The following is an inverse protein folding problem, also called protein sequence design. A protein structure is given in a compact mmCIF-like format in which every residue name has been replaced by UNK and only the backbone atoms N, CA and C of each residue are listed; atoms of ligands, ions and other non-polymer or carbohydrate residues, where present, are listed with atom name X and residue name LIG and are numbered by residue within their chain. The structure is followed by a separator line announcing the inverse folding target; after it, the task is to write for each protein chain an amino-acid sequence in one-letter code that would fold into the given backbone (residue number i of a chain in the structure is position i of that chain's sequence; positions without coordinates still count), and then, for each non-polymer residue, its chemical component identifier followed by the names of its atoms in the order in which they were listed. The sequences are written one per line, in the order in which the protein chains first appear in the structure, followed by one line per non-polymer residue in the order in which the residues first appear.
data_IF_127956897759
#
_entry.id   IF_127956897759
#
_cell.length_a   1.000
_cell.length_b   1.000
_cell.length_c   1.000
_cell.angle_alpha   90.00
_cell.angle_beta   90.00
_cell.angle_gamma   90.00
#
_symmetry.space_group_name_H-M   'P 1'
#
loop_
_entity.id
_entity.type
_entity.pdbx_description
1 polymer ?
#
# COMPACT_ATOMS: atom_id res chain seq x y z
N UNK A 1 22.60 -27.93 -62.49
CA UNK A 1 22.59 -28.10 -64.11
C UNK A 1 21.35 -27.37 -64.63
N UNK A 2 21.71 -25.57 -65.22
CA UNK A 2 20.94 -25.87 -66.40
C UNK A 2 19.19 -25.51 -66.19
N UNK A 3 18.28 -24.21 -66.24
CA UNK A 3 18.19 -23.72 -67.16
C UNK A 3 16.68 -24.46 -67.99
N UNK A 4 15.52 -24.09 -68.09
CA UNK A 4 14.90 -22.98 -69.37
C UNK A 4 13.17 -23.26 -68.95
N UNK A 5 12.53 -22.21 -68.85
CA UNK A 5 11.84 -21.61 -69.58
C UNK A 5 10.42 -22.04 -70.15
N UNK A 6 9.48 -21.11 -70.76
CA UNK A 6 8.79 -21.06 -71.10
C UNK A 6 7.23 -22.01 -71.97
N UNK A 7 6.40 -21.68 -72.20
CA UNK A 7 4.90 -20.49 -71.94
C UNK A 7 4.27 -20.82 -73.11
N UNK A 8 2.48 -20.30 -73.01
CA UNK A 8 1.54 -20.33 -74.11
C UNK A 8 1.03 -21.51 -74.33
N UNK A 9 -0.38 -21.50 -74.73
CA UNK A 9 -0.99 -20.51 -75.20
C UNK A 9 -2.69 -20.39 -75.23
N UNK A 10 -3.87 -20.64 -74.25
CA UNK A 10 -4.59 -19.44 -74.30
C UNK A 10 -6.26 -19.93 -75.00
N UNK A 11 -6.94 -19.51 -74.61
CA UNK A 11 -8.56 -19.37 -74.85
C UNK A 11 -9.57 -18.57 -74.06
N UNK A 12 -9.79 -17.09 -73.93
CA UNK A 12 -10.46 -16.11 -74.67
C UNK A 12 -12.37 -16.64 -74.27
N UNK A 13 -12.40 -15.86 -73.63
CA UNK A 13 -13.96 -15.09 -73.69
C UNK A 13 -14.14 -14.33 -72.72
N UNK A 14 -14.25 -12.95 -73.51
CA UNK A 14 -14.66 -11.83 -72.92
C UNK A 14 -15.76 -11.52 -72.88
N UNK A 15 -16.49 -10.69 -72.27
CA UNK A 15 -17.82 -9.48 -72.49
C UNK A 15 -17.49 -8.92 -71.53
N UNK A 16 -17.38 -7.73 -71.61
CA UNK A 16 -17.58 -6.40 -70.92
C UNK A 16 -18.26 -5.41 -70.12
N UNK A 17 -18.29 -4.72 -69.35
CA UNK A 17 -18.46 -2.95 -68.57
C UNK A 17 -20.02 -3.12 -68.25
N UNK A 18 -20.00 -2.23 -67.40
CA UNK A 18 -20.99 -1.26 -67.43
C UNK A 18 -19.95 -0.59 -66.16
N UNK A 19 -19.78 -0.10 -65.91
CA UNK A 19 -19.49 0.97 -64.60
C UNK A 19 -20.10 2.41 -64.96
N UNK A 20 -21.12 2.73 -64.17
CA UNK A 20 -21.77 3.75 -63.80
C UNK A 20 -21.59 4.30 -62.56
N UNK A 21 -20.40 5.35 -62.32
CA UNK A 21 -20.61 6.54 -61.21
C UNK A 21 -21.51 7.04 -61.00
N UNK A 22 -22.56 7.51 -60.07
CA UNK A 22 -23.23 8.36 -59.97
C UNK A 22 -23.10 8.85 -58.50
N UNK A 23 -22.59 10.10 -58.31
CA UNK A 23 -22.15 10.93 -57.65
C UNK A 23 -22.95 11.84 -56.43
N UNK A 24 -23.10 12.09 -55.68
CA UNK A 24 -24.11 13.01 -54.92
C UNK A 24 -25.47 12.50 -54.49
N UNK A 25 -25.79 11.98 -53.27
CA UNK A 25 -26.57 12.74 -52.41
C UNK A 25 -25.55 11.97 -50.74
N UNK A 26 -25.91 12.84 -49.67
CA UNK A 26 -25.31 12.37 -48.29
C UNK A 26 -26.22 10.88 -47.48
N UNK A 27 -25.84 10.62 -46.94
CA UNK A 27 -26.01 9.91 -45.65
C UNK A 27 -24.79 10.19 -44.95
N UNK A 28 -25.08 10.95 -44.12
CA UNK A 28 -23.96 11.13 -42.85
C UNK A 28 -24.27 9.66 -41.90
N UNK A 29 -23.40 8.71 -42.33
CA UNK A 29 -23.03 7.53 -41.59
C UNK A 29 -22.35 8.47 -40.13
N UNK A 30 -22.87 8.83 -39.44
CA UNK A 30 -22.74 8.93 -38.32
C UNK A 30 -21.64 7.99 -38.20
N UNK A 31 -20.11 8.03 -37.97
CA UNK A 31 -19.02 7.30 -37.19
C UNK A 31 -19.84 7.28 -36.11
N UNK A 32 -20.55 6.35 -35.14
CA UNK A 32 -20.68 5.77 -34.01
C UNK A 32 -19.37 5.82 -33.61
N UNK A 33 -19.14 7.02 -32.97
CA UNK A 33 -17.72 7.08 -32.15
C UNK A 33 -18.55 6.29 -30.81
N UNK A 34 -17.79 5.48 -30.79
CA UNK A 34 -17.70 4.63 -29.28
C UNK A 34 -17.89 5.25 -28.86
N UNK A 35 -18.25 5.86 -27.55
CA UNK A 35 -18.06 6.71 -26.48
C UNK A 35 -17.07 5.76 -25.51
N UNK A 36 -16.30 6.50 -25.54
CA UNK A 36 -14.79 6.18 -25.41
C UNK A 36 -14.70 6.37 -23.51
N UNK A 37 -14.94 4.95 -23.30
CA UNK A 37 -15.39 4.18 -22.34
C UNK A 37 -13.98 4.59 -21.05
N UNK A 38 -13.89 4.91 -20.05
CA UNK A 38 -12.50 5.27 -18.73
C UNK A 38 -12.52 4.17 -18.34
N UNK A 39 -11.43 3.35 -17.89
CA UNK A 39 -10.91 2.22 -17.32
C UNK A 39 -10.88 3.30 -15.92
N UNK A 40 -10.98 2.62 -14.34
CA UNK A 40 -10.66 3.20 -13.46
C UNK A 40 -9.44 2.50 -12.67
N UNK A 41 -8.26 3.33 -12.24
CA UNK A 41 -7.43 2.37 -11.35
C UNK A 41 -7.49 3.34 -10.01
N UNK A 42 -7.15 2.12 -9.37
CA UNK A 42 -6.66 2.83 -7.67
C UNK A 42 -5.51 2.28 -6.65
N UNK A 43 -5.35 2.58 -5.99
CA UNK A 43 -3.77 2.29 -4.79
C UNK A 43 -4.41 1.28 -3.34
N UNK A 44 -3.45 1.45 -2.98
CA UNK A 44 -3.70 0.68 -1.27
C UNK A 44 -5.03 1.27 -0.66
N UNK A 45 -5.17 2.81 -1.10
CA UNK A 45 -5.96 3.46 -0.13
C UNK A 45 -7.36 3.43 -0.89
N UNK A 46 -7.79 2.63 -1.45
CA UNK A 46 -9.08 2.36 -2.34
C UNK A 46 -9.30 1.01 -2.77
N UNK A 47 -8.40 0.07 -3.00
CA UNK A 47 -8.57 -1.15 -3.52
C UNK A 47 -8.47 -2.23 -2.01
N UNK A 48 -10.32 -2.16 -1.77
CA UNK A 48 -10.19 -2.28 -0.53
C UNK A 48 -12.11 -3.14 -0.42
N UNK A 49 -12.82 -4.24 0.07
CA UNK A 49 -13.97 -4.52 0.42
C UNK A 49 -15.04 -3.38 0.43
N UNK A 50 -14.17 -2.70 1.98
CA UNK A 50 -15.05 -1.67 2.10
C UNK A 50 -15.17 -0.39 1.26
N UNK A 51 -14.65 -0.28 0.86
CA UNK A 51 -14.43 0.86 -0.22
C UNK A 51 -15.94 1.29 -1.22
N UNK A 52 -16.24 0.21 -1.72
CA UNK A 52 -17.55 0.73 -2.30
C UNK A 52 -18.69 0.83 -1.23
N UNK A 53 -18.70 0.91 0.06
CA UNK A 53 -20.02 1.82 0.57
C UNK A 53 -19.72 3.41 1.15
N UNK A 54 -18.48 3.82 0.42
CA UNK A 54 -18.38 5.43 0.22
C UNK A 54 -19.20 5.62 -1.06
N UNK A 55 -19.34 5.00 -1.63
CA UNK A 55 -19.86 5.31 -3.30
C UNK A 55 -21.68 5.17 -3.03
N UNK A 56 -21.93 4.39 -1.46
CA UNK A 56 -23.57 4.48 -1.20
C UNK A 56 -24.14 4.05 -2.23
N UNK A 57 -25.69 4.63 -2.69
CA UNK A 57 -26.26 4.44 -3.80
C UNK A 57 -25.74 3.77 -5.01
N UNK A 58 -24.33 3.93 -5.53
CA UNK A 58 -23.91 4.33 -6.62
C UNK A 58 -22.49 2.96 -6.44
N UNK A 59 -22.62 2.27 -5.84
CA UNK A 59 -21.33 1.43 -5.30
C UNK A 59 -21.15 0.48 -6.60
N UNK A 60 -22.18 0.47 -7.31
CA UNK A 60 -21.94 -0.52 -8.81
C UNK A 60 -20.61 0.56 -9.87
N UNK A 61 -20.60 1.29 -9.77
CA UNK A 61 -19.23 2.25 -9.90
C UNK A 61 -17.74 1.86 -10.03
N UNK A 62 -17.35 1.21 -9.35
CA UNK A 62 -16.15 0.10 -8.96
C UNK A 62 -16.09 -1.22 -9.76
N UNK A 63 -17.45 -0.90 -10.41
CA UNK A 63 -17.13 -2.49 -11.21
C UNK A 63 -16.38 -2.54 -12.11
N UNK A 64 -14.93 -3.53 -12.31
CA UNK A 64 -14.21 -3.60 -13.53
C UNK A 64 -13.25 -2.58 -12.92
N UNK A 65 -13.18 -1.97 -11.74
CA UNK A 65 -11.80 -0.87 -11.45
C UNK A 65 -10.42 -1.93 -10.69
N UNK A 66 -9.43 -1.69 -11.45
CA UNK A 66 -8.10 -2.50 -10.83
C UNK A 66 -7.44 -1.60 -9.94
N UNK A 67 -6.42 -2.01 -9.56
CA UNK A 67 -5.64 -1.27 -8.76
C UNK A 67 -3.99 -2.42 -7.98
N UNK A 68 -3.51 -1.52 -7.44
CA UNK A 68 -2.26 -2.13 -6.67
C UNK A 68 -2.42 -2.17 -5.33
N UNK A 69 -1.92 -3.09 -4.34
CA UNK A 69 -1.35 -2.56 -2.89
C UNK A 69 -0.18 -3.50 -2.36
N UNK A 70 0.48 -3.00 -1.47
CA UNK A 70 1.41 -3.85 -0.99
C UNK A 70 0.73 -4.92 -0.08
N UNK A 71 1.03 -6.43 -0.64
CA UNK A 71 0.18 -6.97 -0.37
C UNK A 71 1.01 -8.85 -0.52
N UNK A 72 1.40 -9.68 0.20
CA UNK A 72 1.82 -10.28 0.14
C UNK A 72 0.58 -11.28 0.12
N UNK A 73 0.92 -13.09 -0.65
CA UNK A 73 -0.34 -14.05 -0.73
C UNK A 73 -0.50 -14.34 0.87
N UNK A 74 -1.14 -14.38 1.46
CA UNK A 74 -1.48 -14.73 3.22
C UNK A 74 -2.04 -15.92 3.34
N UNK A 75 -1.42 -16.64 4.14
CA UNK A 75 -1.89 -18.17 4.59
C UNK A 75 -3.00 -18.48 5.09
N UNK A 76 -3.83 -19.27 4.34
CA UNK A 76 -5.27 -18.82 5.42
C UNK A 76 -5.10 -19.18 6.54
N UNK A 77 -3.75 -19.95 7.30
CA UNK A 77 -3.92 -19.97 8.96
C UNK A 77 -4.00 -18.99 9.60
N UNK A 78 -3.15 -17.55 9.05
CA UNK A 78 -2.98 -16.17 9.13
C UNK A 78 -4.19 -15.52 9.02
N UNK A 79 -4.74 -15.75 8.47
CA UNK A 79 -6.57 -15.41 8.34
C UNK A 79 -7.64 -15.93 8.87
N UNK A 80 -7.44 -17.34 9.11
CA UNK A 80 -8.60 -17.24 10.45
C UNK A 80 -7.94 -16.94 11.95
N UNK A 81 -6.35 -16.79 11.94
CA UNK A 81 -5.77 -16.24 13.82
C UNK A 81 -6.37 -14.82 13.69
N UNK A 82 -6.46 -14.32 12.13
CA UNK A 82 -7.02 -12.82 12.70
C UNK A 82 -8.31 -12.65 12.87
N UNK A 83 -9.14 -13.93 12.10
CA UNK A 83 -10.37 -13.81 12.25
C UNK A 83 -10.82 -14.03 13.86
N UNK A 84 -10.16 -15.20 14.37
CA UNK A 84 -10.22 -15.50 15.69
C UNK A 84 -10.39 -14.34 16.93
N UNK A 85 -9.53 -12.60 16.44
CA UNK A 85 -9.41 -11.81 17.47
C UNK A 85 -10.34 -10.71 16.72
N UNK A 86 -11.23 -10.84 15.58
CA UNK A 86 -11.66 -10.32 15.09
C UNK A 86 -12.62 -10.95 13.80
N UNK A 87 -13.60 -11.35 14.32
CA UNK A 87 -14.72 -12.26 13.78
C UNK A 87 -15.36 -11.72 12.33
N UNK A 88 -15.51 -10.38 12.46
CA UNK A 88 -15.90 -9.79 11.41
C UNK A 88 -14.99 -9.05 10.12
N UNK A 89 -14.11 -9.72 10.55
CA UNK A 89 -12.93 -9.54 9.61
C UNK A 89 -13.43 -9.62 8.02
N UNK A 90 -13.64 -8.60 6.91
CA UNK A 90 -13.54 -9.07 5.63
C UNK A 90 -11.98 -8.70 4.80
N UNK A 91 -11.42 -7.77 5.17
CA UNK A 91 -10.08 -7.44 4.70
C UNK A 91 -9.12 -7.51 5.19
N UNK A 92 -8.00 -7.59 4.57
CA UNK A 92 -6.97 -7.81 5.27
C UNK A 92 -5.49 -6.83 4.97
N UNK A 93 -5.63 -5.97 4.58
CA UNK A 93 -4.46 -4.85 3.90
C UNK A 93 -3.70 -4.54 5.26
N UNK A 94 -2.13 -4.09 5.42
CA UNK A 94 -2.37 -4.28 6.01
C UNK A 94 -1.90 -5.07 7.74
N UNK A 95 -2.51 -6.14 7.23
CA UNK A 95 -2.69 -6.72 8.78
C UNK A 95 -1.34 -7.59 8.54
N UNK A 96 -0.73 -8.50 8.45
CA UNK A 96 0.94 -8.40 8.02
C UNK A 96 2.05 -7.83 8.58
N UNK A 97 1.21 -6.58 8.08
CA UNK A 97 2.92 -5.25 8.26
C UNK A 97 1.99 -5.36 9.77
N UNK A 98 1.32 -5.06 10.20
CA UNK A 98 0.89 -4.15 11.66
C UNK A 98 1.34 -5.27 12.25
N UNK A 99 1.00 -6.80 12.43
CA UNK A 99 1.63 -8.03 12.64
C UNK A 99 3.20 -7.59 13.42
N UNK A 100 3.58 -7.94 11.73
CA UNK A 100 5.22 -8.35 11.76
C UNK A 100 5.80 -6.56 12.57
N UNK A 101 5.40 -5.16 12.53
CA UNK A 101 5.92 -4.19 13.14
C UNK A 101 5.79 -4.47 14.62
N UNK A 102 4.25 -5.18 15.02
CA UNK A 102 4.65 -4.87 16.57
C UNK A 102 5.55 -6.41 16.88
N UNK A 103 5.37 -7.49 16.41
CA UNK A 103 6.46 -8.50 16.37
C UNK A 103 7.75 -7.87 17.11
N UNK A 104 8.42 -7.60 15.59
CA UNK A 104 10.16 -7.09 15.30
C UNK A 104 10.53 -5.91 16.39
N UNK A 105 9.18 -5.09 16.87
CA UNK A 105 9.25 -4.03 17.61
C UNK A 105 9.55 -4.78 19.33
N UNK A 106 8.74 -6.16 19.53
CA UNK A 106 9.13 -6.75 20.85
C UNK A 106 10.33 -7.64 20.80
N UNK A 107 10.66 -8.39 19.60
CA UNK A 107 12.10 -9.17 19.65
C UNK A 107 13.37 -8.38 19.49
N UNK A 108 13.35 -6.87 19.03
CA UNK A 108 14.67 -5.74 19.49
C UNK A 108 14.20 -5.55 20.65
N UNK A 109 13.32 -5.29 21.22
CA UNK A 109 13.42 -4.93 23.01
C UNK A 109 14.26 -6.36 23.62
N UNK A 110 13.58 -7.11 23.22
CA UNK A 110 14.39 -8.77 23.65
C UNK A 110 15.65 -8.78 23.69
N UNK A 111 16.15 -8.45 21.98
CA UNK A 111 17.36 -8.69 22.14
C UNK A 111 18.16 -7.63 22.32
N UNK A 112 17.97 -5.97 23.02
CA UNK A 112 18.17 -5.00 23.50
C UNK A 112 18.62 -5.50 24.64
N UNK A 113 17.85 -6.28 25.65
CA UNK A 113 17.50 -6.49 27.06
C UNK A 113 17.24 -4.98 27.52
N UNK A 114 16.38 -4.03 26.61
CA UNK A 114 15.59 -2.77 27.70
C UNK A 114 14.45 -2.31 26.70
N UNK A 115 13.53 -1.47 27.70
CA UNK A 115 12.81 -1.00 27.33
C UNK A 115 12.97 0.63 26.52
N UNK A 116 14.34 0.79 26.59
CA UNK A 116 14.84 2.22 26.37
C UNK A 116 14.50 2.29 24.48
N UNK A 117 14.00 3.38 24.09
CA UNK A 117 13.93 3.48 22.82
C UNK A 117 15.28 3.11 21.40
N UNK A 118 16.10 4.37 22.06
CA UNK A 118 17.12 4.34 21.28
C UNK A 118 18.47 3.08 21.76
N UNK A 119 18.02 2.39 22.69
CA UNK A 119 18.07 0.66 22.13
C UNK A 119 17.89 -0.18 21.07
N UNK A 120 16.19 -0.21 21.47
CA UNK A 120 15.15 -1.27 20.92
C UNK A 120 15.57 -0.95 19.18
N UNK A 121 16.07 0.88 18.36
CA UNK A 121 15.98 1.27 17.46
C UNK A 121 17.40 0.57 16.91
N UNK A 122 18.38 0.09 17.32
CA UNK A 122 19.74 -0.32 17.23
C UNK A 122 19.87 -1.86 16.64
N UNK A 123 18.17 -2.11 17.18
CA UNK A 123 18.32 -3.72 16.64
C UNK A 123 16.97 -4.34 15.99
N UNK A 124 16.44 -2.82 15.68
CA UNK A 124 15.21 -3.21 14.41
C UNK A 124 15.93 -3.89 13.07
N UNK A 125 16.66 -3.21 12.41
CA UNK A 125 17.07 -3.67 11.43
C UNK A 125 17.76 -5.30 12.03
N UNK A 126 18.89 -5.47 12.35
CA UNK A 126 18.96 -6.64 12.91
C UNK A 126 18.26 -8.00 13.22
N UNK A 127 17.03 -7.66 13.59
CA UNK A 127 15.95 -8.55 13.89
C UNK A 127 15.63 -9.81 12.71
N UNK A 128 15.82 -8.38 11.38
CA UNK A 128 15.37 -8.95 9.93
C UNK A 128 16.10 -9.87 9.48
N UNK A 129 18.09 -9.68 10.14
CA UNK A 129 18.98 -9.45 9.11
C UNK A 129 20.26 -10.14 9.63
N UNK A 130 21.29 -11.43 9.08
CA UNK A 130 22.20 -11.87 9.80
C UNK A 130 21.89 -12.71 10.97
N UNK A 131 21.04 -13.75 11.31
CA UNK A 131 20.84 -14.87 12.27
C UNK A 131 20.51 -15.64 11.75
N UNK A 132 19.70 -16.69 12.82
CA UNK A 132 18.84 -17.79 13.23
C UNK A 132 17.94 -17.61 13.11
N UNK A 133 17.57 -18.15 11.35
CA UNK A 133 15.80 -17.63 11.11
C UNK A 133 14.91 -18.62 11.83
N UNK A 134 13.78 -17.73 12.55
CA UNK A 134 12.94 -17.97 13.21
C UNK A 134 11.32 -17.09 12.19
N UNK A 135 10.09 -17.82 12.56
CA UNK A 135 8.71 -17.61 11.15
C UNK A 135 7.44 -17.27 12.83
N UNK A 136 7.85 -17.64 13.80
CA UNK A 136 7.28 -17.24 14.56
C UNK A 136 7.48 -16.47 16.08
N UNK A 137 6.35 -15.93 16.91
CA UNK A 137 6.64 -15.42 17.93
C UNK A 137 7.23 -16.52 19.32
N UNK A 138 6.77 -17.39 18.91
CA UNK A 138 7.11 -18.32 20.19
C UNK A 138 9.11 -18.96 19.88
N UNK A 139 9.42 -19.37 18.88
CA UNK A 139 10.29 -20.07 18.46
C UNK A 139 11.32 -18.67 18.46
N UNK A 140 11.07 -17.14 17.20
CA UNK A 140 11.65 -16.06 17.86
C UNK A 140 12.16 -15.36 19.04
N UNK A 141 11.33 -15.19 20.08
CA UNK A 141 11.59 -15.36 21.54
C UNK A 141 12.58 -16.40 22.21
N UNK A 142 12.48 -17.68 21.88
CA UNK A 142 13.08 -18.49 22.58
C UNK A 142 14.40 -18.42 21.99
N UNK A 143 14.85 -17.86 21.01
CA UNK A 143 16.41 -17.49 20.65
C UNK A 143 16.79 -16.54 21.03
N UNK A 144 16.16 -15.46 20.50
CA UNK A 144 16.09 -13.94 21.58
C UNK A 144 16.67 -14.29 22.87
N UNK A 145 15.98 -14.82 23.77
CA UNK A 145 16.20 -14.51 24.90
C UNK A 145 17.52 -15.61 25.68
N UNK A 146 17.49 -16.40 24.47
CA UNK A 146 18.64 -17.02 24.94
C UNK A 146 20.40 -16.73 24.05
N UNK A 147 19.86 -15.09 23.28
CA UNK A 147 20.85 -14.23 23.56
C UNK A 147 21.73 -14.24 22.13
N UNK A 148 21.17 -15.08 21.25
CA UNK A 148 21.36 -15.47 19.87
C UNK A 148 20.89 -14.45 18.87
N UNK A 149 21.22 -14.35 17.80
CA UNK A 149 21.43 -13.66 16.46
C UNK A 149 20.23 -14.23 15.91
N UNK A 150 19.09 -13.54 15.58
CA UNK A 150 18.12 -14.04 14.85
C UNK A 150 17.30 -13.06 13.34
N UNK A 151 17.25 -13.97 12.84
CA UNK A 151 16.11 -13.80 11.23
C UNK A 151 14.97 -14.07 10.98
N UNK A 152 14.56 -13.48 11.46
CA UNK A 152 12.94 -12.96 11.53
C UNK A 152 12.52 -12.58 10.20
N UNK A 153 10.97 -14.20 9.93
CA UNK A 153 10.98 -13.93 8.23
C UNK A 153 9.44 -14.24 9.08
N UNK A 154 8.43 -13.10 8.90
CA UNK A 154 7.08 -12.99 9.28
C UNK A 154 6.22 -13.05 8.44
N UNK A 155 5.12 -12.35 8.45
CA UNK A 155 4.13 -12.78 7.27
C UNK A 155 4.10 -11.85 6.15
N UNK A 156 4.54 -10.53 6.57
CA UNK A 156 4.79 -9.68 5.41
C UNK A 156 6.22 -9.83 4.94
N UNK A 157 6.99 -10.11 5.87
CA UNK A 157 8.68 -10.12 5.17
C UNK A 157 9.24 -11.45 5.06
N UNK A 158 9.30 -12.27 3.90
CA UNK A 158 9.17 -13.45 3.71
C UNK A 158 10.69 -13.70 2.63
N UNK A 159 10.89 -12.82 2.11
CA UNK A 159 12.31 -12.84 1.24
C UNK A 159 13.47 -12.40 1.85
N UNK A 160 13.12 -11.24 2.01
CA UNK A 160 14.55 -10.19 2.28
C UNK A 160 13.89 -9.46 4.05
N UNK A 161 14.96 -8.96 4.75
CA UNK A 161 15.15 -8.18 5.64
C UNK A 161 14.56 -7.01 5.11
N UNK A 162 15.33 -5.58 6.24
CA UNK A 162 15.04 -4.75 6.14
C UNK A 162 16.49 -4.03 5.74
N UNK A 163 16.24 -3.40 4.84
CA UNK A 163 17.34 -2.40 4.55
C UNK A 163 18.09 -1.16 5.31
N UNK A 164 19.47 -0.73 5.36
CA UNK A 164 20.22 0.15 5.86
C UNK A 164 18.82 1.54 6.70
N UNK A 165 17.72 1.61 6.13
CA UNK A 165 17.24 2.41 6.26
C UNK A 165 15.58 1.98 7.22
N UNK A 166 15.52 0.90 7.50
CA UNK A 166 14.88 0.42 7.99
C UNK A 166 13.46 0.21 7.55
N UNK A 167 13.34 0.00 6.43
CA UNK A 167 11.97 -0.85 5.85
C UNK A 167 12.32 -1.86 4.92
N UNK A 168 11.59 -2.54 4.21
CA UNK A 168 12.13 -3.93 3.68
C UNK A 168 12.91 -3.52 2.33
N UNK A 169 13.55 -4.42 2.09
CA UNK A 169 14.32 -5.00 1.07
C UNK A 169 13.21 -5.34 -0.22
N UNK A 170 12.83 -6.04 0.21
CA UNK A 170 11.60 -6.68 -1.10
C UNK A 170 10.11 -6.19 -0.80
N UNK A 171 9.39 -6.29 -1.59
CA UNK A 171 8.16 -6.38 -1.63
C UNK A 171 7.34 -7.74 -2.52
N UNK A 172 5.84 -7.50 -1.67
CA UNK A 172 4.99 -7.78 -2.50
C UNK A 172 3.68 -7.26 -2.75
N UNK A 173 3.05 -7.01 -4.44
CA UNK A 173 2.07 -6.16 -4.49
C UNK A 173 1.30 -7.27 -4.81
N UNK A 174 -0.06 -7.02 -5.01
CA UNK A 174 -1.23 -7.44 -5.22
C UNK A 174 -1.75 -6.31 -6.40
N UNK A 175 -2.23 -6.99 -7.89
CA UNK A 175 -3.02 -6.58 -8.73
C UNK A 175 -4.59 -7.06 -8.11
N UNK A 176 -5.39 -6.46 -8.17
CA UNK A 176 -6.58 -6.24 -7.75
C UNK A 176 -7.83 -5.80 -8.51
N UNK A 177 -8.63 -6.35 -9.00
CA UNK A 177 -9.77 -6.49 -9.72
C UNK A 177 -11.13 -6.62 -8.90
N UNK A 178 -11.87 -5.06 -8.82
CA UNK A 178 -13.13 -5.24 -8.26
C UNK A 178 -14.19 -5.96 -9.27
N UNK A 179 -15.04 -6.96 -8.80
CA UNK A 179 -16.25 -7.85 -9.69
C UNK A 179 -17.47 -7.84 -9.00
N UNK A 180 -18.25 -6.66 -9.35
CA UNK A 180 -19.33 -6.58 -8.69
C UNK A 180 -18.82 -5.08 -8.08
N UNK A 181 -18.97 -5.44 -6.60
CA UNK A 181 -19.29 -4.30 -5.28
C UNK A 181 -17.94 -5.44 -4.42
N UNK A 182 -17.11 -5.76 -4.86
CA UNK A 182 -15.84 -7.00 -4.14
C UNK A 182 -15.11 -7.39 -4.79
N UNK A 183 -13.94 -6.95 -4.20
CA UNK A 183 -12.46 -7.86 -4.77
C UNK A 183 -12.86 -9.15 -5.21
N UNK A 184 -12.00 -9.59 -6.56
CA UNK A 184 -12.02 -10.87 -6.59
C UNK A 184 -11.03 -11.46 -6.31
N UNK A 185 -10.75 -12.30 -5.59
CA UNK A 185 -9.56 -12.83 -4.86
C UNK A 185 -8.85 -13.98 -6.19
N UNK A 186 -10.24 -14.60 -7.37
CA UNK A 186 -9.80 -15.67 -8.02
C UNK A 186 -8.94 -14.57 -9.50
N UNK A 187 -9.07 -13.60 -9.41
CA UNK A 187 -8.45 -12.53 -10.33
C UNK A 187 -7.07 -11.80 -9.68
N UNK A 188 -7.01 -12.05 -8.63
CA UNK A 188 -5.72 -11.47 -8.07
C UNK A 188 -4.11 -12.04 -8.07
N UNK A 189 -3.07 -11.10 -8.87
CA UNK A 189 -2.17 -11.70 -9.35
C UNK A 189 -0.83 -10.72 -8.15
N UNK A 190 -0.21 -11.42 -8.27
CA UNK A 190 1.05 -10.84 -7.36
C UNK A 190 2.41 -10.78 -7.85
N UNK A 191 2.77 -9.65 -7.51
CA UNK A 191 4.16 -8.81 -8.54
C UNK A 191 5.20 -8.79 -7.05
N UNK A 192 5.93 -9.76 -7.10
CA UNK A 192 7.36 -9.17 -6.15
C UNK A 192 8.65 -7.71 -6.74
N UNK A 193 8.68 -6.98 -6.01
CA UNK A 193 9.70 -5.97 -5.93
C UNK A 193 10.68 -6.01 -4.99
N UNK A 194 11.30 -5.20 -5.36
CA UNK A 194 13.11 -4.86 -4.63
C UNK A 194 14.04 -6.02 -4.96
N UNK A 195 15.09 -5.91 -4.19
CA UNK A 195 16.24 -6.41 -4.43
C UNK A 195 16.89 -7.46 -3.21
N UNK A 196 17.15 -8.41 -2.60
CA UNK A 196 17.72 -9.01 -1.68
C UNK A 196 18.66 -8.58 -1.26
N UNK A 197 19.75 -8.56 -2.21
CA UNK A 197 21.08 -7.49 -2.06
C UNK A 197 20.78 -6.13 -1.31
N UNK A 198 19.82 -5.54 -1.40
CA UNK A 198 19.46 -4.28 -0.69
C UNK A 198 19.36 -4.71 0.90
N UNK A 199 19.33 -5.59 1.23
CA UNK A 199 19.05 -6.03 2.78
C UNK A 199 20.49 -5.89 3.76
N UNK A 200 19.97 -4.97 4.58
CA UNK A 200 21.23 -4.75 5.23
C UNK A 200 22.63 -5.82 5.46
N UNK A 201 23.59 -5.35 5.35
CA UNK A 201 24.35 -6.39 5.97
C UNK A 201 25.38 -5.86 6.96
N UNK A 202 24.55 -4.98 7.76
CA UNK A 202 25.61 -3.87 9.23
C UNK A 202 25.70 -5.18 10.30
N UNK A 203 26.87 -5.41 10.83
CA UNK A 203 27.11 -6.09 12.30
C UNK A 203 26.15 -5.70 13.12
N UNK A 204 25.27 -6.42 13.44
CA UNK A 204 23.92 -6.49 14.45
C UNK A 204 24.52 -5.84 16.02
N UNK A 205 24.35 -4.83 16.91
CA UNK A 205 24.34 -5.13 18.11
C UNK A 205 24.78 -6.39 19.07
N UNK A 206 25.72 -6.62 19.42
CA UNK A 206 25.80 -8.23 20.36
C UNK A 206 24.04 -8.30 21.32
N UNK A 207 23.44 -8.96 20.93
CA UNK A 207 22.26 -9.43 21.51
C UNK A 207 22.50 -9.62 23.36
N UNK A 208 21.70 -9.19 24.55
CA UNK A 208 21.72 -9.85 25.47
C UNK A 208 20.99 -10.41 25.72
N UNK A 209 21.24 -11.85 26.56
CA UNK A 209 20.55 -13.32 27.00
C UNK A 209 20.00 -12.60 27.86
N UNK A 210 19.26 -13.10 28.26
CA UNK A 210 17.73 -13.54 29.62
C UNK A 210 18.30 -13.68 30.26
N UNK A 211 18.38 -12.99 31.92
CA UNK A 211 19.17 -13.82 33.02
C UNK A 211 17.35 -14.75 33.78
N UNK A 212 17.92 -15.95 34.06
CA UNK A 212 16.54 -16.69 34.66
C UNK A 212 16.20 -15.79 35.87
N UNK A 213 14.68 -15.97 35.78
CA UNK A 213 13.61 -15.21 36.67
C UNK A 213 13.16 -13.96 36.34
N UNK A 214 14.07 -13.30 35.17
CA UNK A 214 14.06 -11.69 34.71
C UNK A 214 15.05 -11.01 35.65
N UNK A 215 14.74 -10.00 35.58
CA UNK A 215 14.59 -8.55 36.41
C UNK A 215 13.50 -7.80 36.95
N UNK A 216 13.35 -8.06 38.31
CA UNK A 216 12.41 -7.75 38.70
C UNK A 216 12.21 -6.05 38.78
N UNK A 217 13.25 -5.52 38.42
CA UNK A 217 12.87 -4.23 38.04
C UNK A 217 12.94 -3.35 37.04
N UNK A 218 12.95 -4.36 36.11
CA UNK A 218 12.16 -4.11 34.60
C UNK A 218 11.06 -3.76 34.11
N UNK A 219 10.75 -2.25 33.86
CA UNK A 219 9.75 -2.17 33.68
C UNK A 219 8.77 -2.65 32.13
N UNK A 220 7.54 -3.26 32.37
CA UNK A 220 6.70 -3.70 30.63
C UNK A 220 7.03 -3.17 29.62
N UNK A 221 7.36 -3.64 28.55
CA UNK A 221 7.37 -2.97 27.25
C UNK A 221 6.24 -2.64 26.74
N UNK A 222 5.78 -0.47 26.97
CA UNK A 222 4.54 -0.47 26.10
C UNK A 222 4.56 -0.11 24.78
N UNK A 223 3.84 -0.88 24.08
CA UNK A 223 3.74 -0.05 22.56
C UNK A 223 2.73 0.81 22.46
N UNK A 224 2.73 2.18 21.70
CA UNK A 224 1.34 2.78 21.36
C UNK A 224 1.03 2.27 20.10
N UNK A 225 -0.32 2.30 19.77
CA UNK A 225 -0.90 2.30 18.32
C UNK A 225 -1.33 4.02 17.92
N UNK A 226 -1.13 4.18 17.11
CA UNK A 226 -1.13 5.35 16.46
C UNK A 226 -1.87 4.80 14.55
N UNK A 227 -2.93 3.99 14.91
CA UNK A 227 -3.54 3.19 13.60
C UNK A 227 -5.06 4.77 13.49
N UNK A 228 -5.24 4.28 11.98
CA UNK A 228 -6.34 5.25 11.30
C UNK A 228 -7.25 4.84 12.22
N UNK A 229 -7.88 5.16 13.07
CA UNK A 229 -9.30 4.83 13.52
C UNK A 229 -10.33 5.59 13.14
N UNK A 230 -10.19 6.62 12.82
CA UNK A 230 -11.29 8.04 11.98
C UNK A 230 -10.77 8.59 11.06
N UNK A 231 -11.25 9.22 10.41
CA UNK A 231 -10.73 10.13 9.10
C UNK A 231 -10.78 9.34 7.73
N UNK A 232 -10.23 9.36 6.95
CA UNK A 232 -10.83 8.88 5.77
C UNK A 232 -10.12 7.69 5.39
N UNK A 233 -9.08 7.04 6.11
CA UNK A 233 -8.17 5.73 5.78
C UNK A 233 -8.66 5.13 7.08
N UNK A 234 -9.70 5.48 7.78
CA UNK A 234 -10.59 3.94 8.19
C UNK A 234 -11.00 3.04 8.24
N UNK A 235 -10.87 2.66 6.53
CA UNK A 235 -11.55 2.11 6.27
C UNK A 235 -10.55 0.71 6.42
N UNK A 236 -9.20 1.36 6.09
CA UNK A 236 -8.46 0.41 6.49
C UNK A 236 -7.86 0.01 8.20
N UNK A 237 -8.89 0.36 8.79
CA UNK A 237 -8.19 0.42 10.16
C UNK A 237 -8.39 -1.41 10.69
N UNK A 238 -9.50 -1.73 10.10
CA UNK A 238 -9.78 -3.31 11.07
C UNK A 238 -9.11 -4.51 10.66
N UNK A 239 -8.49 -4.44 10.02
CA UNK A 239 -7.32 -5.37 9.49
C UNK A 239 -6.13 -5.01 10.29
N UNK A 240 -5.54 -3.60 10.35
CA UNK A 240 -4.32 -3.31 10.87
C UNK A 240 -4.99 -3.43 12.83
N UNK A 241 -6.10 -3.13 13.25
CA UNK A 241 -6.40 -3.54 14.32
C UNK A 241 -6.18 -5.12 14.67
N UNK A 242 -7.16 -5.67 13.62
CA UNK A 242 -6.79 -7.51 14.09
C UNK A 242 -4.99 -7.83 14.29
N UNK A 243 -4.07 -7.21 13.41
CA UNK A 243 -2.66 -7.78 13.18
C UNK A 243 -1.88 -7.49 14.27
N UNK A 244 -2.43 -5.98 14.86
CA UNK A 244 -1.81 -5.84 16.45
C UNK A 244 -2.59 -6.60 17.57
N UNK A 245 -3.67 -6.78 17.46
CA UNK A 245 -3.93 -7.59 18.41
C UNK A 245 -4.18 -9.10 18.22
N UNK A 246 -3.58 -9.95 17.46
CA UNK A 246 -3.26 -10.79 17.35
C UNK A 246 -1.68 -10.84 17.88
N UNK A 247 -0.92 -10.21 17.43
CA UNK A 247 0.62 -10.21 17.74
C UNK A 247 1.06 -9.97 18.67
N UNK A 248 -0.08 -9.33 19.99
CA UNK A 248 -0.08 -9.13 21.22
C UNK A 248 -0.54 -10.27 22.25
N UNK A 249 -1.15 -10.38 21.30
CA UNK A 249 -1.62 -12.00 22.03
C UNK A 249 -0.71 -13.23 22.30
N UNK A 250 0.02 -13.16 20.83
CA UNK A 250 0.69 -14.62 20.73
C UNK A 250 1.76 -14.01 21.40
N UNK A 251 2.86 -12.85 21.23
CA UNK A 251 3.71 -12.70 22.23
C UNK A 251 3.43 -12.98 23.79
N UNK A 252 2.08 -11.85 24.01
CA UNK A 252 2.39 -12.57 25.57
C UNK A 252 2.03 -14.17 26.20
N UNK A 253 1.28 -14.67 25.35
CA UNK A 253 1.43 -16.28 25.25
C UNK A 253 2.38 -16.85 25.49
N UNK A 254 3.86 -16.11 24.66
CA UNK A 254 5.03 -16.63 24.80
C UNK A 254 5.61 -16.19 25.76
N UNK A 255 5.44 -15.41 26.69
CA UNK A 255 5.80 -15.24 28.33
C UNK A 255 6.07 -13.60 28.04
N UNK A 256 5.74 -12.63 27.05
CA UNK A 256 5.83 -11.81 27.01
C UNK A 256 7.69 -11.10 26.66
N UNK A 257 7.82 -9.70 26.86
CA UNK A 257 9.06 -9.13 26.48
C UNK A 257 10.07 -9.32 27.95
N UNK A 258 10.77 -9.58 27.70
CA UNK A 258 11.85 -9.09 29.21
C UNK A 258 11.06 -9.97 30.38
N UNK A 259 10.48 -11.00 30.23
CA UNK A 259 9.74 -11.69 31.13
C UNK A 259 8.65 -11.16 31.94
N UNK A 260 8.30 -10.02 31.01
CA UNK A 260 6.40 -9.39 31.38
C UNK A 260 6.05 -9.19 30.28
N UNK A 261 4.38 -9.19 30.51
CA UNK A 261 3.50 -9.30 29.39
C UNK A 261 3.69 -7.99 28.78
N UNK A 262 3.72 -7.45 27.41
CA UNK A 262 3.63 -6.40 26.20
C UNK A 262 2.68 -6.00 26.73
N UNK A 263 2.83 -4.44 26.98
CA UNK A 263 1.07 -3.66 27.10
C UNK A 263 1.25 -2.77 25.97
N UNK A 264 -0.67 -2.67 25.35
CA UNK A 264 -0.65 -2.01 24.21
C UNK A 264 -1.35 -1.05 24.71
N UNK A 265 -1.06 0.49 24.50
CA UNK A 265 -1.49 1.43 24.67
C UNK A 265 -2.64 2.05 23.15
N UNK A 266 -3.53 1.88 23.20
CA UNK A 266 -4.18 1.97 22.32
C UNK A 266 -3.96 3.50 21.50
N UNK A 267 -4.28 3.82 20.27
CA UNK A 267 -4.76 5.30 20.13
C UNK A 267 -4.94 5.70 18.58
N UNK A 268 -5.45 6.91 18.06
CA UNK A 268 -5.81 7.12 16.71
C UNK A 268 -4.89 8.19 16.02
N UNK A 269 -4.96 8.20 15.20
CA UNK A 269 -3.90 8.88 14.24
C UNK A 269 -5.43 10.25 12.93
N UNK A 270 -6.56 9.96 13.24
CA UNK A 270 -7.17 10.44 12.80
C UNK A 270 -7.14 10.78 11.25
N UNK A 271 -6.53 10.72 10.39
CA UNK A 271 -5.87 10.73 8.96
C UNK A 271 -6.10 11.80 9.85
N UNK A 272 -5.22 13.14 10.77
CA UNK A 272 -5.63 14.20 10.88
C UNK A 272 -4.22 14.79 11.82
N UNK A 273 -3.61 15.45 11.48
CA UNK A 273 -2.45 16.56 12.28
C UNK A 273 -2.46 16.38 13.56
N UNK A 274 -3.65 17.14 14.32
CA UNK A 274 -4.52 17.34 15.39
C UNK A 274 -4.04 16.27 16.26
N UNK A 275 -5.29 15.53 16.14
CA UNK A 275 -5.44 13.92 16.55
C UNK A 275 -3.95 13.22 16.59
N UNK A 276 -3.74 13.36 16.02
CA UNK A 276 -2.11 12.29 15.60
C UNK A 276 -1.08 13.01 16.67
N UNK A 277 -1.17 14.41 16.81
CA UNK A 277 -0.09 15.05 17.56
C UNK A 277 -0.42 14.82 19.11
N UNK A 278 -1.74 15.01 19.28
CA UNK A 278 -2.25 14.78 20.87
C UNK A 278 -2.38 13.13 21.21
N UNK A 279 -2.18 12.52 20.16
CA UNK A 279 -1.92 11.03 20.54
C UNK A 279 -0.59 10.62 21.21
N UNK A 280 0.66 11.11 19.71
CA UNK A 280 1.66 11.47 20.41
C UNK A 280 2.46 11.86 21.85
N UNK A 281 1.72 12.70 21.83
CA UNK A 281 2.34 13.83 22.87
C UNK A 281 1.38 13.01 24.66
N UNK A 282 0.42 12.59 24.41
CA UNK A 282 -0.42 11.04 25.62
C UNK A 282 0.74 10.38 25.71
N UNK A 283 1.01 9.23 24.42
CA UNK A 283 2.15 8.39 24.67
C UNK A 283 3.75 8.35 24.81
N UNK A 284 3.94 9.49 24.67
CA UNK A 284 5.14 10.20 25.13
C UNK A 284 5.06 10.01 26.99
N UNK A 285 4.19 10.76 27.16
CA UNK A 285 3.85 11.01 28.57
C UNK A 285 3.57 9.60 29.04
N UNK A 286 3.14 8.63 28.63
CA UNK A 286 2.74 7.34 29.77
C UNK A 286 3.41 6.02 28.86
N UNK A 287 4.87 6.71 28.79
CA UNK A 287 5.98 5.44 28.73
C UNK A 287 6.14 4.30 27.31
N UNK A 288 5.52 4.99 26.36
CA UNK A 288 5.33 4.17 25.46
C UNK A 288 6.88 4.20 24.62
N UNK A 289 7.00 2.99 23.90
CA UNK A 289 8.52 3.02 23.43
C UNK A 289 8.66 3.44 22.58
N UNK A 290 7.89 2.27 21.75
CA UNK A 290 7.32 2.31 20.20
C UNK A 290 6.26 2.57 19.84
N UNK A 291 6.17 3.59 19.00
CA UNK A 291 4.61 3.80 18.51
C UNK A 291 4.03 2.95 17.19
N UNK A 292 3.23 2.46 16.93
CA UNK A 292 2.80 1.50 15.63
C UNK A 292 1.98 2.43 14.81
N UNK A 293 2.46 2.75 13.87
CA UNK A 293 1.79 4.03 13.16
C UNK A 293 2.93 5.22 12.41
N UNK A 294 2.38 6.40 11.97
CA UNK A 294 1.03 6.51 11.75
C UNK A 294 0.33 5.38 10.37
N UNK A 295 -0.85 5.65 10.17
CA UNK A 295 -1.58 4.93 9.42
C UNK A 295 -1.16 5.54 7.72
N UNK A 296 -1.23 6.68 7.72
CA UNK A 296 -0.99 7.57 7.10
C UNK A 296 0.47 8.41 6.23
N UNK A 297 0.85 8.22 5.44
CA UNK A 297 2.32 9.03 5.20
C UNK A 297 2.35 10.82 5.66
N UNK A 298 1.06 10.96 5.23
CA UNK A 298 1.30 12.62 5.64
C UNK A 298 1.21 13.06 7.09
N UNK A 299 0.81 12.05 7.49
CA UNK A 299 0.69 11.84 9.24
C UNK A 299 1.91 11.74 9.99
N UNK A 300 2.50 10.51 9.18
CA UNK A 300 3.79 9.90 9.92
C UNK A 300 5.36 11.12 9.28
N UNK A 301 4.80 12.34 8.26
CA UNK A 301 5.70 13.43 8.42
C UNK A 301 5.38 14.35 9.22
N UNK A 302 4.13 14.83 9.52
CA UNK A 302 3.90 15.61 10.85
C UNK A 302 3.90 15.04 12.02
N UNK A 303 4.21 14.19 12.82
CA UNK A 303 4.75 13.81 13.91
C UNK A 303 5.82 13.03 13.97
N UNK A 304 6.40 12.85 13.32
CA UNK A 304 7.97 12.29 13.34
C UNK A 304 8.76 13.21 13.91
N UNK A 305 9.18 14.53 13.85
CA UNK A 305 9.67 15.66 14.86
C UNK A 305 9.31 15.60 15.75
N UNK A 306 8.20 15.02 16.49
CA UNK A 306 7.44 14.96 17.89
C UNK A 306 7.85 13.70 18.43
N UNK A 307 7.55 12.66 17.49
CA UNK A 307 7.80 11.49 17.98
C UNK A 307 9.61 11.50 18.58
N UNK A 308 10.36 12.13 17.38
CA UNK A 308 11.91 11.37 17.61
C UNK A 308 12.43 13.18 18.84
N UNK A 309 11.53 13.85 18.82
CA UNK A 309 12.00 15.06 19.92
C UNK A 309 11.57 14.30 21.45
N UNK A 310 11.18 13.47 21.49
CA UNK A 310 10.29 12.67 23.07
C UNK A 310 11.51 11.44 22.49
N UNK A 311 12.25 11.11 21.82
CA UNK A 311 13.05 10.23 21.64
C UNK A 311 12.25 8.79 21.78
N UNK A 312 11.53 8.58 20.85
CA UNK A 312 9.88 7.18 20.77
C UNK A 312 10.75 7.03 19.39
N UNK A 313 10.41 5.61 19.10
CA UNK A 313 10.46 5.14 17.99
C UNK A 313 9.00 4.86 17.07
N UNK A 314 8.67 5.93 15.80
CA UNK A 314 7.94 5.59 15.26
C UNK A 314 7.97 4.45 13.94
N UNK A 315 6.97 3.07 14.38
CA UNK A 315 7.17 2.07 13.48
C UNK A 315 5.69 2.20 12.62
N UNK A 316 6.07 2.49 11.12
CA UNK A 316 4.56 2.21 10.23
C UNK A 316 4.63 1.17 9.60
N UNK A 317 3.24 0.46 9.71
CA UNK A 317 2.87 -0.54 9.25
C UNK A 317 2.30 -0.21 7.74
N UNK A 318 2.04 0.97 7.60
CA UNK A 318 1.22 1.09 5.85
C UNK A 318 1.80 2.25 5.30
N UNK A 319 2.85 3.26 5.55
CA UNK A 319 2.90 4.63 5.06
C UNK A 319 3.78 3.92 4.00
N UNK A 320 3.81 4.31 2.49
CA UNK A 320 3.97 4.32 1.48
C UNK A 320 5.36 5.01 0.74
N UNK A 321 4.62 6.85 1.35
CA UNK A 321 5.63 7.70 0.76
C UNK A 321 6.99 7.66 0.83
N UNK A 322 7.72 7.58 -0.62
CA UNK A 322 8.94 7.31 -0.61
C UNK A 322 10.22 7.94 -0.16
N UNK A 323 9.60 9.58 0.26
CA UNK A 323 10.76 10.32 0.60
C UNK A 323 10.80 9.80 2.45
N UNK A 324 9.97 9.65 2.94
CA UNK A 324 10.47 8.99 4.54
C UNK A 324 11.53 7.86 4.48
N UNK A 325 12.03 7.55 3.28
CA UNK A 325 13.24 6.88 3.30
C UNK A 325 14.41 7.62 3.76
N UNK A 326 14.49 8.91 3.31
CA UNK A 326 15.55 10.23 3.49
C UNK A 326 15.08 10.93 4.16
N UNK A 327 14.03 10.54 5.16
CA UNK A 327 13.76 11.93 6.44
C UNK A 327 14.97 11.82 7.44
N UNK A 328 15.22 12.99 8.04
CA UNK A 328 16.02 12.76 9.28
C UNK A 328 15.41 12.54 10.38
N UNK A 329 15.22 11.38 10.81
CA UNK A 329 14.97 10.15 12.05
C UNK A 329 15.69 9.90 13.41
N UNK A 330 17.02 10.66 12.92
CA UNK A 330 17.86 10.22 14.39
C UNK A 330 17.98 8.71 14.13
N UNK A 331 17.64 7.91 13.54
CA UNK A 331 17.79 6.39 13.54
C UNK A 331 16.09 5.75 14.12
N UNK A 332 15.20 6.83 14.25
CA UNK A 332 13.93 6.13 14.75
C UNK A 332 12.69 5.88 14.35
N UNK A 333 12.80 6.22 12.86
CA UNK A 333 11.73 5.81 11.92
C UNK A 333 11.98 4.62 11.10
N UNK A 334 11.16 3.53 10.84
CA UNK A 334 10.95 2.40 10.54
C UNK A 334 9.44 1.92 9.81
N UNK A 335 9.60 1.31 9.01
CA UNK A 335 8.18 0.53 8.44
C UNK A 335 8.09 -0.51 7.76
N UNK A 336 6.98 -1.49 7.93
CA UNK A 336 7.11 -2.73 7.10
C UNK A 336 6.31 -2.55 5.85
N UNK A 337 5.39 -1.68 5.69
CA UNK A 337 4.90 -1.29 4.69
C UNK A 337 6.29 -0.94 3.16
N UNK A 338 6.34 -1.53 2.24
CA UNK A 338 7.08 -0.84 1.52
C UNK A 338 6.96 0.48 0.87
N UNK A 339 7.91 1.01 0.29
CA UNK A 339 7.83 2.36 -0.27
C UNK A 339 7.50 2.12 -1.99
N UNK A 340 6.69 3.55 -2.00
CA UNK A 340 6.23 3.53 -3.59
C UNK A 340 6.82 3.29 -4.72
N UNK A 341 8.26 3.96 -4.58
CA UNK A 341 9.24 3.52 -5.13
C UNK A 341 9.28 2.33 -5.61
N UNK A 342 8.50 1.21 -5.71
CA UNK A 342 8.51 0.46 -5.80
C UNK A 342 6.88 -0.36 -6.04
N UNK A 343 6.66 0.48 -5.85
CA UNK A 343 4.84 0.44 -6.20
C UNK A 343 4.46 1.24 -7.76
N UNK A 344 5.00 2.18 -7.73
CA UNK A 344 4.58 2.68 -9.12
C UNK A 344 4.73 2.41 -10.10
N UNK A 345 5.87 1.37 -10.52
CA UNK A 345 6.13 0.45 -11.38
C UNK A 345 4.85 -0.68 -11.87
N UNK A 346 4.40 -1.21 -10.66
CA UNK A 346 3.58 -2.51 -10.81
C UNK A 346 1.83 -1.81 -11.27
N UNK A 347 2.08 -1.00 -10.89
CA UNK A 347 0.77 0.12 -11.11
C UNK A 347 0.75 0.45 -12.71
N UNK A 348 2.17 1.32 -12.77
CA UNK A 348 2.08 1.73 -14.17
C UNK A 348 2.14 0.18 -14.95
N UNK A 349 2.38 -1.19 -15.21
CA UNK A 349 2.40 -2.25 -15.60
C UNK A 349 1.01 -2.88 -15.75
N UNK A 350 0.22 -2.70 -15.02
CA UNK A 350 -1.15 -2.89 -15.01
C UNK A 350 -2.44 -1.62 -16.07
N UNK A 351 -1.61 -0.56 -15.80
CA UNK A 351 -2.70 0.47 -16.66
C UNK A 351 -1.91 0.16 -18.23
N UNK A 352 -0.64 -0.14 -18.59
CA UNK A 352 -0.09 -0.51 -19.68
C UNK A 352 -1.09 -1.85 -20.26
N UNK A 353 -0.93 -2.99 -19.16
CA UNK A 353 -1.51 -4.03 -20.06
C UNK A 353 -3.39 -4.19 -20.49
N UNK A 354 -3.44 -3.23 -19.98
CA UNK A 354 -4.84 -2.89 -20.36
C UNK A 354 -5.27 -2.38 -21.68
N UNK A 355 -4.27 -1.48 -22.35
CA UNK A 355 -3.87 -0.71 -23.84
C UNK A 355 -4.29 0.79 -23.14
N UNK A 356 -4.16 1.11 -21.80
CA UNK A 356 -4.51 2.50 -21.65
C UNK A 356 -3.39 3.43 -22.68
N UNK A 357 -3.79 4.51 -23.11
CA UNK A 357 -2.56 5.55 -23.96
C UNK A 357 -2.81 6.95 -23.48
N UNK A 358 -3.77 7.17 -23.30
CA UNK A 358 -4.58 8.73 -22.38
C UNK A 358 -4.66 9.04 -20.83
N UNK A 359 -3.67 8.89 -20.01
CA UNK A 359 -4.49 8.84 -18.70
C UNK A 359 -4.36 10.20 -17.89
N UNK A 360 -5.33 9.85 -16.87
CA UNK A 360 -5.20 10.77 -15.67
C UNK A 360 -5.02 10.43 -14.65
N UNK A 361 -4.29 11.00 -14.09
CA UNK A 361 -3.82 10.55 -12.53
C UNK A 361 -4.19 11.45 -11.65
N UNK A 362 -5.30 11.25 -11.07
CA UNK A 362 -5.73 12.41 -9.84
C UNK A 362 -5.39 11.89 -8.76
N UNK A 363 -5.06 12.59 -7.91
CA UNK A 363 -4.36 12.39 -6.54
C UNK A 363 -5.03 13.24 -5.09
N UNK A 364 -4.80 12.71 -3.95
CA UNK A 364 -4.88 13.50 -2.95
C UNK A 364 -3.92 14.20 -2.59
N UNK A 365 -3.90 15.49 -2.33
CA UNK A 365 -2.65 16.86 -2.42
C UNK A 365 -2.12 16.83 -1.13
N UNK A 366 -1.76 15.80 -0.69
CA UNK A 366 -0.61 15.73 0.33
C UNK A 366 0.80 14.16 -0.15
N UNK A 367 1.32 14.10 0.82
CA UNK A 367 2.88 13.89 0.03
C UNK A 367 2.71 12.28 0.00
N UNK A 368 1.86 11.54 0.36
CA UNK A 368 1.41 10.16 -0.49
C UNK A 368 1.09 10.42 -1.75
N UNK A 369 -0.31 10.97 -1.85
CA UNK A 369 -1.10 10.91 -3.48
C UNK A 369 -0.03 11.94 -4.43
N UNK A 370 0.39 13.46 -3.96
CA UNK A 370 1.50 13.43 -4.93
C UNK A 370 2.70 13.08 -5.23
N UNK A 371 3.17 12.35 -4.09
CA UNK A 371 4.73 11.09 -4.34
C UNK A 371 4.28 10.03 -5.16
N UNK A 372 3.41 9.17 -5.15
CA UNK A 372 2.85 8.15 -5.69
C UNK A 372 2.41 8.43 -7.33
N UNK A 373 1.56 9.88 -7.34
CA UNK A 373 1.46 10.71 -8.53
C UNK A 373 2.71 10.76 -9.05
N UNK A 374 3.60 11.12 -9.53
CA UNK A 374 4.96 11.77 -9.42
C UNK A 374 6.06 10.10 -9.76
N UNK A 375 5.67 9.15 -9.07
CA UNK A 375 6.69 7.50 -9.60
C UNK A 375 5.56 7.27 -10.77
N UNK A 376 4.47 7.26 -10.68
CA UNK A 376 3.43 6.71 -11.21
C UNK A 376 3.94 7.50 -12.87
N UNK A 377 3.58 8.58 -12.65
CA UNK A 377 3.85 9.56 -14.19
C UNK A 377 5.35 8.87 -14.84
N UNK A 378 6.18 9.45 -13.90
CA UNK A 378 7.90 8.80 -14.97
C UNK A 378 7.99 7.33 -14.81
N UNK A 379 7.05 6.47 -14.61
CA UNK A 379 7.00 4.66 -14.99
C UNK A 379 6.07 4.62 -16.25
N UNK A 380 5.40 4.94 -16.50
CA UNK A 380 4.30 5.92 -17.69
C UNK A 380 5.03 6.19 -18.63
N UNK A 381 6.03 7.22 -18.30
CA UNK A 381 7.08 8.01 -19.25
C UNK A 381 8.10 7.62 -19.52
N UNK A 382 8.75 6.44 -18.97
CA UNK A 382 10.26 5.36 -19.16
C UNK A 382 9.09 4.23 -20.55
N UNK A 383 8.16 3.99 -19.85
CA UNK A 383 7.13 2.86 -20.64
C UNK A 383 6.71 3.32 -22.25
N UNK A 384 7.10 5.19 -22.65
CA UNK A 384 7.02 5.58 -23.42
C UNK A 384 5.53 6.38 -24.00
N UNK A 385 4.95 6.07 -22.64
CA UNK A 385 3.88 7.36 -22.86
C UNK A 385 4.31 8.59 -23.32
N UNK A 386 3.97 9.63 -24.02
CA UNK A 386 4.26 10.72 -24.19
C UNK A 386 3.88 11.97 -23.16
N UNK A 387 3.84 12.76 -22.78
CA UNK A 387 3.95 13.65 -22.02
C UNK A 387 2.46 14.55 -21.76
N UNK A 388 1.84 14.61 -23.26
CA UNK A 388 0.90 15.37 -23.53
C UNK A 388 -0.02 14.23 -23.46
N UNK A 389 -0.07 12.80 -23.49
CA UNK A 389 -1.21 12.46 -23.57
C UNK A 389 -1.28 12.20 -21.81
N UNK A 390 -0.47 12.64 -21.09
CA UNK A 390 -0.75 12.50 -19.08
C UNK A 390 -1.67 13.46 -19.14
N UNK A 391 -2.35 13.58 -17.97
CA UNK A 391 -2.33 14.48 -16.99
C UNK A 391 -2.93 14.43 -15.55
N UNK A 392 -1.88 15.50 -14.78
CA UNK A 392 -2.26 15.44 -13.77
C UNK A 392 -3.17 16.18 -12.95
N UNK A 393 -4.00 15.79 -11.91
CA UNK A 393 -5.15 16.41 -10.98
C UNK A 393 -4.95 16.06 -9.71
N UNK A 394 -5.22 17.32 -8.97
CA UNK A 394 -5.50 17.14 -7.47
C UNK A 394 -6.51 17.41 -6.88
N UNK A 395 -6.75 17.06 -5.50
CA UNK A 395 -7.97 17.14 -4.83
C UNK A 395 -7.27 17.32 -3.49
N UNK A 396 -8.20 18.91 -2.86
CA UNK A 396 -7.98 19.17 -1.32
C UNK A 396 -8.76 17.73 -0.81
N UNK A 397 -7.87 17.00 -0.12
CA UNK A 397 -8.92 16.16 0.91
C UNK A 397 -9.61 16.60 2.01
N UNK A 398 -10.63 16.27 2.94
CA UNK A 398 -11.51 16.46 3.61
C UNK A 398 -10.31 17.04 4.94
N UNK A 399 -10.45 18.24 5.84
CA UNK A 399 -10.19 18.72 6.93
C UNK A 399 -10.17 17.35 7.76
N UNK A 400 -11.29 17.04 7.99
CA UNK A 400 -11.89 16.10 9.07
C UNK A 400 -13.01 15.49 8.89
N UNK A 401 -13.74 14.40 9.30
CA UNK A 401 -14.86 13.51 8.87
C UNK A 401 -16.24 14.82 8.97
N UNK A 402 -16.27 15.34 9.52
CA UNK A 402 -17.36 16.86 9.41
C UNK A 402 -17.49 17.63 8.08
N UNK A 403 -16.21 17.62 7.63
CA UNK A 403 -15.65 18.08 6.27
C UNK A 403 -17.11 17.93 5.55
N UNK A 404 -16.89 19.26 4.22
CA UNK A 404 -17.99 18.82 3.58
C UNK A 404 -17.19 18.10 2.52
N UNK A 405 -17.68 16.83 1.78
CA UNK A 405 -17.18 15.90 0.68
C UNK A 405 -16.27 16.77 -0.13
N UNK A 406 -15.52 16.14 -1.18
CA UNK A 406 -14.77 16.61 -1.99
C UNK A 406 -15.64 16.77 -3.41
N UNK A 407 -15.74 17.84 -3.57
CA UNK A 407 -16.66 18.56 -5.19
C UNK A 407 -15.27 18.30 -6.13
N UNK A 408 -15.67 17.15 -6.88
CA UNK A 408 -14.91 16.84 -7.80
C UNK A 408 -15.52 17.07 -9.94
N UNK A 409 -16.17 18.09 -8.97
CA UNK A 409 -17.26 18.53 -11.02
C UNK A 409 -16.37 19.52 -11.69
N UNK A 410 -15.43 20.42 -11.48
CA UNK A 410 -14.39 20.71 -12.58
C UNK A 410 -13.28 19.66 -12.50
N UNK A 411 -12.54 18.77 -12.21
CA UNK A 411 -11.87 17.67 -12.20
C UNK A 411 -12.31 16.50 -13.70
N UNK A 412 -13.77 16.50 -13.13
CA UNK A 412 -14.46 15.27 -14.30
C UNK A 412 -14.29 15.89 -15.16
N UNK A 413 -14.84 17.34 -15.54
CA UNK A 413 -14.88 17.59 -16.85
C UNK A 413 -13.54 17.78 -17.52
N UNK A 414 -12.54 18.10 -16.82
CA UNK A 414 -11.42 18.50 -16.99
C UNK A 414 -11.03 16.92 -17.78
N UNK A 415 -11.18 15.78 -16.91
CA UNK A 415 -11.30 14.32 -17.66
C UNK A 415 -11.80 14.06 -18.66
N UNK A 416 -12.98 14.53 -18.63
CA UNK A 416 -13.96 14.63 -20.00
C UNK A 416 -13.31 15.28 -21.25
N UNK A 417 -13.05 16.48 -20.80
CA UNK A 417 -12.54 17.35 -22.29
C UNK A 417 -11.17 16.64 -22.39
N UNK A 418 -10.53 15.98 -21.77
CA UNK A 418 -9.08 15.54 -22.00
C UNK A 418 -9.40 14.11 -22.88
N UNK A 419 -10.85 13.45 -22.74
CA UNK A 419 -10.70 12.28 -23.78
C UNK A 419 -9.87 11.52 -23.20
N UNK A 420 -9.62 11.00 -21.80
CA UNK A 420 -8.91 9.55 -20.89
C UNK A 420 -9.82 8.49 -21.40
N UNK A 421 -8.81 7.97 -21.49
CA UNK A 421 -9.30 6.08 -21.59
C UNK A 421 -8.94 4.99 -20.47
N UNK A 422 -7.96 5.91 -19.50
CA UNK A 422 -7.85 5.58 -18.26
C UNK A 422 -7.81 6.77 -16.88
N UNK A 423 -8.00 6.82 -16.11
CA UNK A 423 -8.10 6.98 -14.56
C UNK A 423 -8.16 6.81 -13.61
N UNK A 424 -6.80 7.04 -12.88
CA UNK A 424 -5.76 6.17 -11.60
C UNK A 424 -6.56 7.29 -10.69
N UNK A 425 -6.90 6.71 -9.39
CA UNK A 425 -7.33 7.91 -8.44
C UNK A 425 -6.61 7.00 -7.39
N UNK A 426 -5.68 7.96 -6.67
CA UNK A 426 -4.79 7.45 -5.75
C UNK A 426 -5.43 8.94 -4.43
N UNK A 427 -5.90 8.39 -3.17
CA UNK A 427 -6.89 8.58 -2.34
C UNK A 427 -7.25 7.36 -0.87
N UNK A 428 -7.70 7.58 -0.28
CA UNK A 428 -8.73 6.95 0.75
C UNK A 428 -10.13 6.82 0.44
N UNK A 429 -11.19 7.08 1.65
CA UNK A 429 -12.38 6.80 1.35
C UNK A 429 -12.70 7.80 0.71
N UNK A 430 -12.31 9.04 0.94
CA UNK A 430 -12.82 10.39 0.45
C UNK A 430 -13.00 10.42 -1.18
N UNK A 431 -12.06 9.53 -1.62
CA UNK A 431 -11.34 9.41 -3.34
C UNK A 431 -12.68 8.78 -4.17
N UNK A 432 -14.16 8.24 -3.38
CA UNK A 432 -15.07 8.08 -3.77
C UNK A 432 -15.58 8.92 -4.41
N UNK A 433 -15.43 10.40 -3.90
CA UNK A 433 -16.38 11.41 -5.00
C UNK A 433 -15.60 11.64 -6.57
N UNK A 434 -14.14 11.56 -6.79
CA UNK A 434 -13.97 11.19 -7.59
C UNK A 434 -14.69 10.88 -8.70
N UNK A 435 -14.52 9.12 -8.39
CA UNK A 435 -15.92 8.14 -9.30
C UNK A 435 -17.26 8.89 -9.43
N UNK A 436 -17.86 9.38 -8.62
CA UNK A 436 -19.38 9.99 -8.08
C UNK A 436 -19.11 11.48 -9.47
N UNK A 437 -17.65 12.43 -9.02
CA UNK A 437 -17.99 13.19 -10.16
C UNK A 437 -17.82 12.77 -11.59
N UNK A 438 -17.28 11.98 -12.02
CA UNK A 438 -17.01 11.42 -13.15
C UNK A 438 -18.30 10.61 -13.39
N UNK A 439 -19.05 10.31 -12.95
CA UNK A 439 -20.43 9.78 -13.40
C UNK A 439 -21.19 10.97 -13.49
N UNK A 440 -21.72 12.13 -12.17
CA UNK A 440 -22.29 13.53 -12.63
C UNK A 440 -21.03 13.97 -13.76
N UNK A 441 -20.80 14.05 -14.27
CA UNK A 441 -19.86 14.78 -15.96
C UNK A 441 -20.42 13.66 -16.95
N UNK A 442 -21.03 13.01 -16.86
CA UNK A 442 -20.95 11.74 -17.51
C UNK A 442 -20.09 11.09 -18.61
N UNK A 443 -19.29 10.74 -17.82
CA UNK A 443 -18.03 10.11 -18.16
C UNK A 443 -18.28 8.22 -18.20
N UNK A 444 -18.14 7.62 -19.05
CA UNK A 444 -18.40 6.57 -19.33
C UNK A 444 -17.48 5.27 -18.84
N UNK A 445 -17.86 5.27 -17.21
CA UNK A 445 -17.02 4.24 -16.97
C UNK A 445 -17.39 2.52 -17.25
N UNK A 446 -15.75 2.24 -17.61
CA UNK A 446 -16.05 0.72 -17.99
C UNK A 446 -16.39 -0.18 -17.23
N UNK A 447 -17.04 -0.43 -17.06
CA UNK A 447 -17.34 -2.02 -15.90
C UNK A 447 -16.70 -2.99 -16.84
#
# INVERSE_FOLDING_TARGET
MLVSRRSRVASLAACATILLATSACGDDKAKETSAQQVRLYGTDGNMLNTYPAELKERAGLVDGMKGTTPLVPLPEDFKSRLRAVSPALTDYVYSAETYDAVVIAVLAAQLAGSTDPAAIAKQIVAVTNDGQRCEDPVSCLTLARNGQDIEYRGVSLTRAGFTDKGEPATASYATLTFDGQQINDGKTEFVGAGIESAASTKTPPKPKKQRPGGDPEQEPLILGGLLPKTGDLSIAYPPMAAGAALAIKEINAAGGALGKPVTWLDGDDGTNPEVAKATVARHATAGVSVIIGAGGSGISRVVLPDVVQAGKILFSPSNTDSSLTDVDDQGLYFRTAPPDSLQGRALADVILRDGSQKIVIVARKDSYGEGLQGTVRDELEKAGIAADRLKLLTYEPPADAKAAPVDFSRGAKEIKDFGADAVLIIGFGESAQVIRGLADAEVQIRQ
#
